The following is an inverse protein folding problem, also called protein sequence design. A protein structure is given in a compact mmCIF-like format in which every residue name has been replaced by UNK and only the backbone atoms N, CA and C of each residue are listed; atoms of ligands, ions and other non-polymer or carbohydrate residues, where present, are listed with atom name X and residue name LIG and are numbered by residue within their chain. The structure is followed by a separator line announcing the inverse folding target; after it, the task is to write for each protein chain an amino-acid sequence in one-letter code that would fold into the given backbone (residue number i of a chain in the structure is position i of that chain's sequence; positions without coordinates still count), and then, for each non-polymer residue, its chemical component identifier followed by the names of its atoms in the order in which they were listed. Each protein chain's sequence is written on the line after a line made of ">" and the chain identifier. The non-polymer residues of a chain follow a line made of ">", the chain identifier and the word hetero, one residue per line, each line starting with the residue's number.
data_IF_028915317002
#
_entry.id   IF_028915317002
#
_cell.length_a   1.000
_cell.length_b   1.000
_cell.length_c   1.000
_cell.angle_alpha   90.00
_cell.angle_beta   90.00
_cell.angle_gamma   90.00
#
_symmetry.space_group_name_H-M   'P 1'
#
loop_
_entity.id
_entity.type
_entity.pdbx_description
1 polymer ?
#
# COMPACT_ATOMS: atom_id res chain seq x y z
N UNK A 1 -1.09 6.08 -9.76
CA UNK A 1 0.43 6.54 -9.24
C UNK A 1 0.91 5.23 -8.88
N UNK A 2 0.93 4.69 -8.36
CA UNK A 2 1.92 3.67 -7.41
C UNK A 2 2.07 2.62 -8.77
N UNK A 3 1.41 2.05 -9.59
CA UNK A 3 2.17 0.89 -10.34
C UNK A 3 2.89 2.04 -11.65
N UNK A 4 2.69 2.76 -12.08
CA UNK A 4 4.13 3.09 -12.74
C UNK A 4 5.19 3.75 -12.09
N UNK A 5 5.23 4.31 -10.88
CA UNK A 5 6.30 4.13 -10.18
C UNK A 5 6.86 2.97 -9.66
N UNK A 6 6.52 2.03 -9.48
CA UNK A 6 6.79 0.41 -9.27
C UNK A 6 7.02 0.02 -10.47
N UNK A 7 6.82 -0.15 -12.07
CA UNK A 7 7.42 -0.51 -13.13
C UNK A 7 8.56 0.14 -13.57
N UNK A 8 8.48 1.66 -13.10
CA UNK A 8 9.74 2.73 -13.12
C UNK A 8 10.90 2.12 -12.27
N UNK A 9 10.95 1.56 -10.91
CA UNK A 9 11.53 1.15 -10.42
C UNK A 9 12.19 0.29 -10.23
N UNK A 10 11.40 -0.78 -10.83
CA UNK A 10 11.87 -2.57 -11.96
C UNK A 10 12.75 -2.12 -12.70
N UNK A 11 12.67 -1.37 -13.79
CA UNK A 11 13.94 -0.52 -14.77
C UNK A 11 14.76 -0.15 -14.27
N UNK A 12 15.13 0.18 -12.95
CA UNK A 12 16.20 0.71 -12.74
C UNK A 12 16.90 -0.20 -11.92
N UNK A 13 16.43 -1.40 -11.20
CA UNK A 13 16.94 -2.39 -10.46
C UNK A 13 16.45 -3.93 -11.04
N UNK A 14 17.79 -4.03 -11.86
CA UNK A 14 17.36 -5.77 -12.43
C UNK A 14 17.15 -6.82 -11.55
N UNK A 15 17.85 -6.88 -10.40
CA UNK A 15 17.29 -7.84 -9.44
C UNK A 15 15.69 -7.76 -8.93
N UNK A 16 15.24 -7.05 -9.09
CA UNK A 16 13.43 -6.79 -8.88
C UNK A 16 12.99 -8.06 -9.89
N UNK A 17 11.77 -8.73 -9.67
CA UNK A 17 11.22 -9.17 -9.72
C UNK A 17 9.99 -8.49 -10.19
N UNK A 18 10.12 -7.99 -11.59
CA UNK A 18 9.15 -7.20 -12.20
C UNK A 18 7.78 -7.78 -12.26
N UNK A 19 7.42 -8.59 -12.45
CA UNK A 19 6.36 -8.68 -12.65
C UNK A 19 5.61 -9.51 -11.43
N UNK A 20 6.67 -9.90 -10.19
CA UNK A 20 5.93 -9.90 -8.97
C UNK A 20 5.57 -8.68 -7.99
N UNK A 21 6.49 -7.53 -8.81
CA UNK A 21 6.34 -6.24 -7.44
C UNK A 21 4.98 -5.63 -8.30
N UNK A 22 5.13 -5.89 -9.78
CA UNK A 22 3.73 -5.07 -9.97
C UNK A 22 2.33 -6.05 -9.77
N UNK A 23 2.46 -7.80 -9.44
CA UNK A 23 1.27 -8.18 -8.75
C UNK A 23 0.93 -7.70 -7.23
N UNK A 24 2.48 -7.62 -6.56
CA UNK A 24 2.03 -7.17 -5.04
C UNK A 24 1.56 -5.66 -5.08
N UNK A 25 2.14 -4.96 -6.03
CA UNK A 25 1.10 -3.89 -6.17
C UNK A 25 -0.19 -3.42 -6.18
N UNK A 26 -0.43 -4.74 -7.31
CA UNK A 26 -2.07 -4.56 -7.70
C UNK A 26 -2.96 -5.16 -6.53
N UNK A 27 -2.24 -5.90 -5.64
CA UNK A 27 -2.48 -6.88 -4.75
C UNK A 27 -3.14 -6.34 -3.08
N UNK A 28 -2.05 -5.60 -2.58
CA UNK A 28 -1.45 -5.04 -1.92
C UNK A 28 -2.70 -5.04 -0.30
N UNK A 29 -3.39 -4.17 -1.10
CA UNK A 29 -4.47 -3.31 -0.92
C UNK A 29 -6.26 -3.93 -1.25
N UNK A 30 -6.09 -5.51 -1.42
CA UNK A 30 -7.08 -5.72 -1.97
C UNK A 30 -8.36 -6.09 -0.77
N UNK A 31 -8.22 -6.05 0.79
CA UNK A 31 -8.90 -6.02 1.90
C UNK A 31 -9.39 -4.90 1.67
N UNK A 32 -9.19 -3.66 1.04
CA UNK A 32 -9.69 -2.59 1.37
C UNK A 32 -11.45 -2.39 0.97
N UNK A 33 -11.64 -3.43 0.20
CA UNK A 33 -12.57 -3.93 -0.30
C UNK A 33 -13.95 -4.31 0.48
N UNK A 34 -13.32 -5.14 1.27
CA UNK A 34 -14.49 -5.94 2.37
C UNK A 34 -14.30 -5.33 3.70
N UNK A 35 -13.29 -3.99 4.20
CA UNK A 35 -12.74 -3.44 5.12
C UNK A 35 -14.13 -2.77 5.44
N UNK A 36 -14.38 -1.81 4.17
CA UNK A 36 -15.24 -1.06 4.32
C UNK A 36 -17.05 -1.08 3.52
N UNK A 37 -17.68 -1.17 4.56
CA UNK A 37 -19.02 -0.70 4.06
C UNK A 37 -19.54 0.84 3.33
N UNK A 38 -20.21 0.77 2.38
CA UNK A 38 -20.86 1.86 1.70
C UNK A 38 -22.25 1.71 2.18
N UNK A 39 -22.77 2.12 2.72
CA UNK A 39 -24.35 2.38 3.05
C UNK A 39 -24.45 3.93 3.61
N UNK A 40 -24.44 4.55 2.63
CA UNK A 40 -24.78 6.15 2.94
C UNK A 40 -23.45 6.53 3.16
N UNK A 41 -22.77 6.22 4.66
CA UNK A 41 -21.52 6.71 5.22
C UNK A 41 -20.68 5.71 4.80
N UNK A 42 -18.83 5.90 4.78
CA UNK A 42 -18.06 5.25 4.77
C UNK A 42 -17.87 4.15 6.15
N UNK A 43 -18.24 3.30 6.23
CA UNK A 43 -18.26 2.83 7.71
C UNK A 43 -17.12 1.43 7.92
N UNK A 44 -16.98 0.61 8.91
CA UNK A 44 -16.39 -0.60 8.69
C UNK A 44 -17.06 -1.78 9.18
N UNK A 45 -17.02 -3.02 8.08
CA UNK A 45 -17.41 -3.81 9.01
C UNK A 45 -17.03 -4.42 9.64
N UNK A 46 -17.74 -5.68 10.41
CA UNK A 46 -17.17 -5.89 11.61
C UNK A 46 -15.82 -6.85 11.29
N UNK A 47 -15.64 -7.48 10.38
CA UNK A 47 -14.31 -8.32 10.37
C UNK A 47 -13.36 -7.47 9.67
N UNK A 48 -13.47 -5.89 9.06
CA UNK A 48 -12.98 -4.60 9.32
C UNK A 48 -12.53 -4.35 10.13
N UNK A 49 -13.40 -3.84 11.40
CA UNK A 49 -12.88 -3.81 12.59
C UNK A 49 -12.05 -4.50 13.73
N UNK A 50 -12.04 -5.69 13.04
CA UNK A 50 -11.41 -6.93 14.23
C UNK A 50 -10.41 -7.69 12.95
N UNK A 51 -10.02 -7.48 12.08
CA UNK A 51 -9.10 -8.64 11.45
C UNK A 51 -8.46 -7.25 10.38
N UNK A 52 -9.30 -6.24 9.78
CA UNK A 52 -8.41 -5.41 8.91
C UNK A 52 -8.21 -5.68 7.54
N UNK A 53 -7.58 -4.67 6.42
CA UNK A 53 -7.47 -5.04 5.00
C UNK A 53 -6.75 -5.79 4.95
N UNK A 54 -5.26 -6.17 5.99
CA UNK A 54 -4.15 -6.70 5.46
C UNK A 54 -4.22 -8.33 5.62
N UNK A 55 -5.28 -8.45 6.66
CA UNK A 55 -5.40 -10.03 7.35
C UNK A 55 -6.37 -10.86 6.02
N UNK A 56 -7.62 -9.58 5.94
CA UNK A 56 -8.47 -10.21 5.01
C UNK A 56 -7.84 -10.23 3.92
N UNK A 57 -7.02 -9.33 2.99
CA UNK A 57 -6.48 -9.39 2.03
C UNK A 57 -5.52 -10.73 1.43
N UNK A 58 -5.16 -11.04 2.63
CA UNK A 58 -4.17 -12.42 2.75
C UNK A 58 -5.30 -13.36 2.19
N UNK A 59 -6.51 -13.61 3.34
CA UNK A 59 -7.37 -15.09 3.28
C UNK A 59 -7.73 -14.26 1.57
N UNK A 60 -8.22 -13.71 1.26
CA UNK A 60 -9.41 -13.62 0.03
C UNK A 60 -7.96 -13.48 -1.10
N UNK A 61 -6.86 -13.57 -1.35
CA UNK A 61 -5.79 -14.21 -2.07
C UNK A 61 -5.49 -15.82 -2.22
N UNK A 62 -5.56 -16.16 -0.60
CA UNK A 62 -5.67 -17.62 -0.57
C UNK A 62 -6.63 -18.65 -1.22
N UNK A 63 -7.48 -17.93 -0.82
CA UNK A 63 -9.04 -18.43 -1.35
C UNK A 63 -9.25 -18.51 -2.70
N UNK A 64 -8.50 -17.52 -3.69
CA UNK A 64 -8.71 -17.59 -4.66
C UNK A 64 -7.59 -18.15 -5.59
N UNK A 65 -6.32 -18.16 -5.11
CA UNK A 65 -5.34 -19.09 -5.32
C UNK A 65 -5.86 -20.61 -5.40
N UNK A 66 -6.59 -21.35 -4.32
CA UNK A 66 -7.13 -22.18 -4.07
C UNK A 66 -7.92 -22.61 -5.16
N UNK A 67 -9.13 -21.51 -5.90
CA UNK A 67 -9.81 -21.49 -6.76
C UNK A 67 -9.25 -22.01 -8.29
N UNK A 68 -8.32 -21.36 -8.02
CA UNK A 68 -7.25 -21.18 -9.47
C UNK A 68 -7.02 -22.69 -9.44
N UNK A 69 -6.33 -23.78 -8.31
CA UNK A 69 -5.74 -24.49 -8.24
C UNK A 69 -6.08 -25.80 -8.66
N UNK A 70 -7.86 -25.33 -8.37
CA UNK A 70 -8.86 -26.48 -8.79
C UNK A 70 -9.38 -26.32 -9.84
N UNK A 71 -9.24 -25.11 -11.23
CA UNK A 71 -9.41 -25.06 -12.48
C UNK A 71 -8.75 -25.10 -13.32
N UNK A 72 -7.33 -25.25 -12.87
CA UNK A 72 -6.30 -25.51 -13.61
C UNK A 72 -5.72 -26.95 -13.47
N UNK A 73 -5.02 -27.23 -15.05
CA UNK A 73 -4.16 -28.65 -15.09
C UNK A 73 -3.13 -28.58 -14.06
N UNK A 74 -2.22 -27.64 -13.80
CA UNK A 74 -1.07 -26.90 -13.48
C UNK A 74 -1.36 -26.74 -12.26
N UNK A 75 0.08 -27.04 -11.53
CA UNK A 75 -0.79 -26.49 -9.87
C UNK A 75 0.39 -25.52 -9.70
N UNK A 76 -0.68 -24.61 -8.77
CA UNK A 76 0.02 -22.89 -8.50
C UNK A 76 1.37 -22.98 -7.53
N UNK A 77 2.50 -22.62 -8.02
CA UNK A 77 4.15 -22.25 -7.85
C UNK A 77 3.63 -21.81 -6.10
N UNK A 78 4.19 -23.07 -5.11
CA UNK A 78 3.67 -22.15 -3.61
C UNK A 78 4.91 -21.52 -3.09
N UNK A 79 5.46 -21.37 -3.77
CA UNK A 79 6.57 -20.23 -3.42
C UNK A 79 5.88 -18.96 -3.36
N UNK A 80 5.09 -19.15 -4.94
CA UNK A 80 4.89 -17.47 -5.67
C UNK A 80 3.88 -17.25 -4.60
N UNK A 81 2.56 -18.33 -4.32
CA UNK A 81 1.76 -18.21 -3.14
C UNK A 81 2.60 -17.14 -1.73
N UNK A 82 3.25 -17.92 -0.89
CA UNK A 82 4.14 -17.26 -0.01
C UNK A 82 4.20 -16.18 -0.44
N UNK A 83 5.35 -15.83 -1.81
CA UNK A 83 5.60 -14.66 -1.91
C UNK A 83 4.44 -13.42 -1.85
N UNK A 84 3.23 -13.47 -2.47
CA UNK A 84 2.25 -13.07 -3.18
C UNK A 84 1.77 -12.30 -1.12
N UNK A 85 1.46 -13.48 -0.48
CA UNK A 85 0.41 -13.23 0.58
C UNK A 85 1.54 -12.35 1.73
N UNK A 86 3.06 -12.49 1.74
CA UNK A 86 4.11 -11.96 2.36
C UNK A 86 3.77 -10.42 1.45
N UNK A 87 4.23 -9.90 0.72
CA UNK A 87 3.97 -8.73 0.41
C UNK A 87 2.29 -7.91 0.56
N UNK A 88 1.08 -8.93 0.58
CA UNK A 88 0.26 -8.62 1.49
C UNK A 88 0.28 -7.67 3.05
N UNK A 89 0.78 -8.91 3.46
CA UNK A 89 0.77 -8.78 5.14
C UNK A 89 2.30 -7.77 5.53
N UNK A 90 2.93 -7.70 4.57
CA UNK A 90 4.24 -6.71 5.09
C UNK A 90 4.23 -5.20 4.62
N UNK A 91 3.07 -4.63 3.30
CA UNK A 91 3.72 -3.80 2.93
C UNK A 91 3.43 -2.00 3.56
N UNK A 92 2.65 -2.48 5.03
CA UNK A 92 2.98 -1.45 6.00
C UNK A 92 4.34 -0.84 6.76
N UNK A 93 5.57 -1.85 6.13
CA UNK A 93 6.67 -1.42 6.23
C UNK A 93 7.25 -1.89 7.36
N UNK A 94 6.48 -1.59 8.70
CA UNK A 94 6.96 -1.68 10.23
C UNK A 94 5.99 -1.66 11.17
N UNK A 95 6.63 -3.06 12.26
CA UNK A 95 5.08 -3.39 13.26
C UNK A 95 4.85 -2.11 13.89
N UNK A 96 5.10 -1.01 13.76
CA UNK A 96 4.88 0.62 14.75
C UNK A 96 3.89 0.84 13.61
N UNK A 97 4.05 0.54 12.24
CA UNK A 97 2.81 0.72 11.30
C UNK A 97 1.57 0.58 10.94
N UNK A 98 1.55 -0.72 11.28
CA UNK A 98 0.64 -1.59 11.74
C UNK A 98 0.75 -3.38 10.89
N UNK A 99 2.10 -3.36 10.20
CA UNK A 99 2.45 -4.42 9.69
C UNK A 99 2.53 -5.56 10.68
N UNK A 100 1.78 -6.89 10.41
CA UNK A 100 1.71 -8.25 10.91
C UNK A 100 3.64 -8.50 11.00
N UNK A 101 4.02 -7.93 9.65
CA UNK A 101 5.41 -8.48 9.68
C UNK A 101 6.13 -7.16 8.51
N UNK A 102 7.19 -7.43 8.92
CA UNK A 102 8.58 -6.40 8.42
C UNK A 102 8.86 -7.05 6.47
N UNK A 103 8.64 -6.53 5.45
CA UNK A 103 9.41 -6.72 4.14
C UNK A 103 10.73 -7.90 4.28
N UNK A 104 10.37 -8.62 3.85
CA UNK A 104 11.36 -10.05 3.90
C UNK A 104 12.10 -10.43 2.41
N UNK A 105 11.50 -9.88 1.36
CA UNK A 105 11.93 -9.95 -0.06
C UNK A 105 12.09 -8.50 -0.90
N UNK A 106 13.12 -8.37 -1.96
CA UNK A 106 13.41 -6.89 -2.93
C UNK A 106 12.08 -6.81 -3.10
N UNK A 107 11.27 -7.42 -3.90
CA UNK A 107 9.83 -7.46 -4.14
C UNK A 107 9.04 -6.43 -3.12
N UNK A 108 8.71 -6.66 -1.88
CA UNK A 108 8.16 -6.06 -0.71
C UNK A 108 8.76 -5.39 -0.01
N UNK A 109 9.81 -5.33 0.04
CA UNK A 109 10.65 -4.20 0.77
C UNK A 109 10.38 -2.81 -0.31
N UNK A 110 10.75 -2.83 -1.43
CA UNK A 110 10.28 -2.01 -2.27
C UNK A 110 9.50 -1.61 -2.42
N UNK A 111 7.89 -2.57 -2.60
CA UNK A 111 6.51 -2.24 -2.39
C UNK A 111 6.41 -1.52 -0.94
N UNK A 112 6.66 -1.84 0.19
CA UNK A 112 6.70 -1.03 1.32
C UNK A 112 6.74 0.71 1.09
N UNK A 113 8.33 0.87 0.48
CA UNK A 113 8.71 2.04 0.22
C UNK A 113 7.86 2.84 -0.97
N UNK A 114 7.08 2.40 -1.64
CA UNK A 114 6.72 3.07 -2.60
C UNK A 114 5.07 3.15 -1.94
N UNK A 115 4.40 2.63 -1.39
CA UNK A 115 3.24 2.84 -0.78
C UNK A 115 3.05 3.97 0.40
N UNK A 116 4.08 3.76 1.38
CA UNK A 116 4.86 4.92 1.99
C UNK A 116 4.93 6.14 1.61
N UNK A 117 5.70 5.87 0.90
CA UNK A 117 5.98 7.30 -0.43
C UNK A 117 4.72 8.02 -1.13
N UNK A 118 3.82 7.51 -1.98
CA UNK A 118 2.65 7.52 -2.20
C UNK A 118 1.87 8.65 -1.11
N UNK A 119 1.55 7.67 -0.47
CA UNK A 119 0.99 8.73 1.18
C UNK A 119 1.40 9.70 1.67
N UNK A 120 2.53 9.68 1.55
CA UNK A 120 3.04 10.58 1.96
C UNK A 120 3.07 12.15 1.09
N UNK A 121 3.02 11.58 -0.27
CA UNK A 121 3.34 12.44 -1.53
C UNK A 121 1.57 13.55 -1.22
N UNK A 122 0.95 12.77 -1.20
CA UNK A 122 -0.85 12.74 -1.57
C UNK A 122 -1.01 13.41 -0.22
N UNK A 123 -0.52 13.19 1.12
CA UNK A 123 -0.94 13.78 2.83
C UNK A 123 -0.20 14.97 2.58
N UNK A 124 0.80 15.25 2.01
CA UNK A 124 1.68 16.35 1.93
C UNK A 124 1.46 17.56 0.87
N UNK A 125 1.18 17.17 -0.45
CA UNK A 125 0.09 18.15 -1.23
C UNK A 125 -1.12 18.80 -0.90
N UNK A 126 -1.99 17.65 -0.22
CA UNK A 126 -3.88 18.15 0.90
C UNK A 126 -2.82 18.90 1.28
N UNK A 127 -2.39 18.72 2.08
CA UNK A 127 -2.29 20.00 3.46
C UNK A 127 -1.74 21.14 3.34
N UNK A 128 -0.55 21.26 1.91
CA UNK A 128 -0.04 22.20 1.69
C UNK A 128 -1.24 23.05 1.02
N UNK A 129 -2.05 22.61 0.11
CA UNK A 129 -3.22 22.83 -0.25
C UNK A 129 -4.27 23.42 0.51
N UNK A 130 -4.38 22.76 2.10
CA UNK A 130 -5.58 23.18 2.39
C UNK A 130 -4.99 24.45 3.40
N UNK A 131 -3.70 24.50 3.48
CA UNK A 131 -3.31 26.02 4.66
C UNK A 131 -3.72 27.20 4.45
N UNK A 132 -4.38 27.70 4.67
CA UNK A 132 -4.61 28.91 4.48
C UNK A 132 -4.18 30.05 5.08
N UNK A 133 -3.30 30.25 5.50
CA UNK A 133 -2.27 31.16 5.94
C UNK A 133 -1.29 31.88 5.02
N UNK A 134 -1.91 32.87 4.26
CA UNK A 134 -1.05 33.34 2.92
C UNK A 134 -0.14 33.89 3.28
N UNK A 135 0.75 34.56 4.75
CA UNK A 135 1.29 35.39 5.02
C UNK A 135 2.75 34.75 5.82
N UNK A 136 2.45 33.40 5.31
CA UNK A 136 4.09 32.60 5.76
C UNK A 136 3.97 31.78 4.60
N UNK A 137 5.46 31.29 4.68
CA UNK A 137 6.12 30.27 3.84
C UNK A 137 6.09 28.73 3.78
N UNK A 138 5.38 28.85 5.29
CA UNK A 138 4.93 27.55 6.45
C UNK A 138 4.06 27.07 6.31
N UNK A 139 3.26 25.47 6.75
CA UNK A 139 2.24 25.50 7.11
C UNK A 139 2.02 25.58 8.41
N UNK A 140 1.30 25.07 9.60
CA UNK A 140 1.14 24.89 10.39
C UNK A 140 1.98 23.24 10.72
N UNK A 141 2.54 23.06 11.99
CA UNK A 141 2.97 21.98 12.51
C UNK A 141 1.81 20.72 12.16
N UNK A 142 1.96 19.56 11.41
CA UNK A 142 1.18 18.02 11.04
C UNK A 142 1.76 17.26 12.25
N UNK A 143 1.23 16.45 13.21
CA UNK A 143 1.61 15.61 13.66
C UNK A 143 1.65 14.31 12.86
N UNK A 144 0.99 13.93 12.24
CA UNK A 144 1.15 13.04 11.07
C UNK A 144 2.15 12.79 10.48
N UNK A 145 2.97 13.88 10.09
CA UNK A 145 4.18 14.08 9.28
C UNK A 145 5.29 13.98 10.24
N UNK A 146 5.30 14.47 11.48
CA UNK A 146 6.29 15.06 12.17
C UNK A 146 6.69 16.66 11.92
N UNK A 147 6.46 17.15 11.19
CA UNK A 147 7.21 18.73 10.91
C UNK A 147 5.80 19.50 10.21
N UNK A 148 6.66 20.89 9.68
CA UNK A 148 6.11 21.36 9.03
C UNK A 148 6.55 21.59 7.78
N UNK A 149 5.39 21.61 6.68
CA UNK A 149 6.01 21.74 5.57
C UNK A 149 5.65 23.38 4.70
N UNK A 150 7.27 23.37 3.77
CA UNK A 150 7.52 24.42 3.36
C UNK A 150 6.51 24.90 1.58
N UNK A 151 5.36 25.29 2.09
CA UNK A 151 4.99 25.82 0.59
C UNK A 151 6.12 25.91 -0.30
N UNK A 152 5.80 25.50 -1.58
CA UNK A 152 6.39 26.27 -2.46
C UNK A 152 5.58 27.51 -3.22
N UNK A 153 6.70 28.76 -3.05
CA UNK A 153 5.50 29.76 -3.68
C UNK A 153 4.79 29.02 -4.73
N UNK A 154 3.71 29.54 -4.71
CA UNK A 154 3.08 29.35 -6.47
C UNK A 154 3.75 30.34 -6.92
N UNK A 155 5.03 29.92 -7.91
CA UNK A 155 5.78 30.63 -8.88
C UNK A 155 5.18 30.32 -9.88
N UNK A 156 4.35 31.16 -11.04
CA UNK A 156 4.38 31.64 -12.52
C UNK A 156 3.63 30.05 -13.21
#
# INVERSE_FOLDING_TARGET
>A
SLMRAANAIAGLYPRIDRDLLLMGVFLHDLGKTEELCFDGEMTYTDAGQLLGHLVQGAIDLDRRIALIRQKSASEFPESLRLRLLHMIISHHGQLEHGSPKVPMTIEAIVLAYLDDLDAKINQATELIAADRNSDSAWTTFHPSLSRKLYKPSLGS
#
